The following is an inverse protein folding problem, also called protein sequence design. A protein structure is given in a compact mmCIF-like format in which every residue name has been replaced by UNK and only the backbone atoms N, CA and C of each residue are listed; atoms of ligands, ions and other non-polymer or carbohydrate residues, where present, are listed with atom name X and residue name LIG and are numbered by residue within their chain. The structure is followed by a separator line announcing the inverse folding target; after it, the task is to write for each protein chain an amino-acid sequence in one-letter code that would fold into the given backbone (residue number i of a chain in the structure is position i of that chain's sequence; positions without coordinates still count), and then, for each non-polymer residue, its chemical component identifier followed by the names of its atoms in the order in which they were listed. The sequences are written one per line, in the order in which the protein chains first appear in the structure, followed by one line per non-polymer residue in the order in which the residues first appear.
data_IF_972177247128
#
_entry.id   IF_972177247128
#
_cell.length_a   1.000
_cell.length_b   1.000
_cell.length_c   1.000
_cell.angle_alpha   90.00
_cell.angle_beta   90.00
_cell.angle_gamma   90.00
#
_symmetry.space_group_name_H-M   'P 1'
#
loop_
_entity.id
_entity.type
_entity.pdbx_description
1 polymer ?
#
# COMPACT_ATOMS: atom_id res chain seq x y z
N UNK A 1 11.20 5.86 -3.62
CA UNK A 1 10.56 5.25 -2.13
C UNK A 1 11.13 5.10 -0.86
N UNK A 2 12.65 4.78 -1.15
CA UNK A 2 13.74 4.52 0.11
C UNK A 2 13.82 5.96 -0.09
N UNK A 3 14.09 6.98 -0.57
CA UNK A 3 14.62 8.07 -0.65
C UNK A 3 13.39 9.22 0.53
N UNK A 4 12.53 8.25 -0.32
CA UNK A 4 11.19 9.19 0.34
C UNK A 4 11.30 8.99 2.07
N UNK A 5 11.42 7.73 2.46
CA UNK A 5 11.06 6.76 4.20
C UNK A 5 12.40 7.25 4.57
N UNK A 6 13.59 8.36 4.10
CA UNK A 6 14.39 8.47 4.69
C UNK A 6 14.23 10.20 4.68
N UNK A 7 13.97 11.05 3.67
CA UNK A 7 13.27 11.91 4.22
C UNK A 7 12.12 12.57 4.95
N UNK A 8 11.18 11.48 4.88
CA UNK A 8 9.81 11.36 5.62
C UNK A 8 9.77 10.77 6.90
N UNK A 9 10.91 10.30 7.10
CA UNK A 9 11.09 8.76 8.37
C UNK A 9 10.34 9.34 9.46
N UNK A 10 9.96 10.53 10.07
CA UNK A 10 8.87 10.89 11.37
C UNK A 10 7.21 11.16 10.18
N UNK A 11 7.05 10.98 8.82
CA UNK A 11 5.53 10.46 8.73
C UNK A 11 5.34 9.05 8.93
N UNK A 12 6.20 8.03 8.57
CA UNK A 12 5.89 6.85 8.82
C UNK A 12 5.48 6.16 10.33
N UNK A 13 4.19 6.87 10.36
CA UNK A 13 3.40 6.08 12.01
C UNK A 13 3.12 4.75 11.22
N UNK A 14 3.63 3.48 11.89
CA UNK A 14 3.07 2.42 11.71
C UNK A 14 4.65 1.41 11.80
N UNK A 15 4.16 0.44 13.33
CA UNK A 15 5.36 -0.78 13.35
C UNK A 15 5.90 -1.53 12.11
N UNK A 16 7.08 -0.73 12.69
CA UNK A 16 8.70 -1.36 12.25
C UNK A 16 8.29 -2.13 13.48
N UNK A 17 8.64 -2.77 13.37
CA UNK A 17 8.88 -4.06 14.30
C UNK A 17 9.60 -3.24 16.19
N UNK A 18 9.05 -2.99 17.13
CA UNK A 18 9.94 -2.30 17.95
C UNK A 18 11.37 -2.34 18.05
N UNK A 19 11.65 -3.67 17.92
CA UNK A 19 13.03 -4.58 17.47
C UNK A 19 14.30 -3.84 16.64
N UNK A 20 13.30 -3.29 15.18
CA UNK A 20 13.41 -3.05 13.97
C UNK A 20 14.16 -1.24 14.31
N UNK A 21 15.27 -0.94 14.19
CA UNK A 21 15.43 0.52 13.53
C UNK A 21 15.28 0.63 12.63
N UNK A 22 14.47 1.74 12.54
CA UNK A 22 13.90 2.37 11.26
C UNK A 22 15.34 2.73 9.55
N UNK A 23 16.28 2.72 10.44
CA UNK A 23 17.93 2.82 9.18
C UNK A 23 17.95 1.53 8.95
N UNK A 24 17.85 0.81 9.92
CA UNK A 24 17.84 -0.99 9.67
C UNK A 24 16.65 -1.28 8.47
N UNK A 25 15.26 -1.38 8.67
CA UNK A 25 14.64 -1.61 7.88
C UNK A 25 14.89 -0.96 6.37
N UNK A 26 15.30 0.22 6.63
CA UNK A 26 15.41 1.16 5.13
C UNK A 26 16.67 0.03 4.36
N UNK A 27 17.64 0.15 5.09
CA UNK A 27 18.98 -1.01 4.28
C UNK A 27 17.85 -2.49 3.93
N UNK A 28 17.73 -2.85 5.02
CA UNK A 28 17.06 -3.90 4.50
C UNK A 28 16.14 -4.27 3.15
N UNK A 29 15.31 -3.10 3.11
CA UNK A 29 14.75 -2.85 1.95
C UNK A 29 15.66 -2.37 0.80
N UNK A 30 16.63 -1.87 0.62
CA UNK A 30 18.01 -1.78 -0.19
C UNK A 30 18.15 -3.21 -0.55
N UNK A 31 18.18 -4.22 0.08
CA UNK A 31 18.66 -5.38 -0.16
C UNK A 31 18.08 -6.67 -0.78
N UNK A 32 16.84 -5.93 -1.03
CA UNK A 32 15.27 -6.99 -1.42
C UNK A 32 14.72 -7.67 -0.26
N UNK A 33 14.70 -7.06 0.52
CA UNK A 33 13.60 -7.31 1.36
C UNK A 33 11.99 -6.96 1.51
N UNK A 34 11.03 -7.77 1.96
CA UNK A 34 9.90 -7.43 1.23
C UNK A 34 9.12 -6.75 1.62
N UNK A 35 8.55 -5.48 1.02
CA UNK A 35 7.69 -4.31 1.47
C UNK A 35 6.38 -4.60 2.28
N UNK A 36 6.06 -3.71 3.23
CA UNK A 36 4.61 -4.22 3.51
C UNK A 36 4.07 -2.68 3.55
N UNK A 37 2.90 -2.34 4.65
CA UNK A 37 2.06 -1.28 4.11
C UNK A 37 3.20 0.08 4.38
N UNK A 38 4.07 0.21 5.10
CA UNK A 38 4.60 1.55 4.93
C UNK A 38 5.36 1.85 3.76
N UNK A 39 5.33 0.97 2.66
CA UNK A 39 5.56 1.40 1.30
C UNK A 39 4.34 1.69 0.34
N UNK A 40 3.14 1.19 0.73
CA UNK A 40 1.52 1.77 0.25
C UNK A 40 1.60 3.19 0.73
N UNK A 41 2.12 3.21 2.26
CA UNK A 41 1.66 4.77 2.92
C UNK A 41 2.81 5.41 2.17
N UNK A 42 3.71 5.38 1.62
CA UNK A 42 4.90 6.04 0.82
C UNK A 42 4.57 6.74 -0.35
N UNK A 43 3.98 5.56 -1.23
CA UNK A 43 3.98 5.73 -2.15
C UNK A 43 2.30 6.59 -2.63
N UNK A 44 0.99 6.11 -1.38
CA UNK A 44 -0.22 6.73 -1.69
C UNK A 44 -0.03 8.46 -0.95
N UNK A 45 1.42 8.75 -0.58
CA UNK A 45 1.66 10.34 -0.05
C UNK A 45 2.48 10.66 -1.48
N UNK A 46 3.58 10.21 -1.82
CA UNK A 46 4.37 10.57 -2.97
C UNK A 46 3.32 11.14 -4.30
N UNK A 47 2.29 9.83 -4.57
CA UNK A 47 1.56 10.60 -5.90
C UNK A 47 0.03 10.97 -5.24
N UNK A 48 -0.08 11.29 -4.15
CA UNK A 48 -1.21 11.75 -4.05
C UNK A 48 -2.35 11.21 -4.30
N UNK A 49 -2.35 9.71 -3.90
CA UNK A 49 -3.50 8.82 -4.21
C UNK A 49 -4.17 7.98 -3.25
N UNK A 50 -5.09 7.39 -3.38
CA UNK A 50 -5.71 6.55 -2.02
C UNK A 50 -5.58 5.21 -2.65
N UNK A 51 -5.15 4.28 -2.05
CA UNK A 51 -5.13 2.94 -1.77
C UNK A 51 -5.73 2.47 -1.04
N UNK A 52 -6.55 1.07 -1.41
CA UNK A 52 -7.90 0.22 -0.99
C UNK A 52 -7.37 -1.30 -1.05
N UNK A 53 -6.93 -1.48 0.05
CA UNK A 53 -6.20 -2.76 0.55
C UNK A 53 -7.32 -4.18 0.88
N UNK A 54 -7.01 -4.86 -0.27
CA UNK A 54 -8.47 -6.02 -0.05
C UNK A 54 -7.93 -7.30 0.70
N UNK A 55 -8.15 -7.92 1.76
CA UNK A 55 -7.96 -9.19 2.64
C UNK A 55 -8.46 -10.03 1.85
N UNK A 56 -7.83 -11.47 2.49
CA UNK A 56 -8.90 -12.64 1.81
C UNK A 56 -10.09 -12.56 2.11
N UNK A 57 -10.56 -12.08 2.83
CA UNK A 57 -11.75 -12.60 3.96
C UNK A 57 -13.06 -10.79 3.04
N UNK A 58 -12.21 -10.25 2.25
CA UNK A 58 -12.90 -9.11 1.29
C UNK A 58 -12.85 -7.95 2.43
N UNK A 59 -12.39 -7.46 3.61
CA UNK A 59 -12.46 -6.68 3.86
C UNK A 59 -11.14 -5.55 3.37
N UNK A 60 -11.49 -4.43 3.39
CA UNK A 60 -11.03 -2.82 3.21
C UNK A 60 -10.35 -2.37 4.10
N UNK A 61 -8.98 -2.12 4.16
CA UNK A 61 -7.86 -1.00 4.79
C UNK A 61 -7.59 -0.09 3.56
N UNK A 62 -7.89 1.12 4.04
CA UNK A 62 -7.89 2.17 3.43
C UNK A 62 -6.66 3.32 3.72
N UNK A 63 -5.34 2.89 2.55
CA UNK A 63 -4.45 4.12 3.05
C UNK A 63 -4.33 5.39 2.53
N UNK A 64 -3.72 6.00 3.30
CA UNK A 64 -3.62 7.59 2.96
C UNK A 64 -4.95 8.08 2.92
N UNK A 65 -4.93 9.94 2.42
CA UNK A 65 -6.28 10.60 3.04
C UNK A 65 -7.85 10.61 1.52
N UNK A 66 -8.54 10.69 1.48
CA UNK A 66 -9.74 10.45 1.11
C UNK A 66 -9.60 11.47 -0.13
N UNK A 67 -9.65 10.85 -1.31
CA UNK A 67 -9.58 11.94 -2.19
C UNK A 67 -10.40 12.09 -3.28
N UNK A 68 -10.87 13.32 -4.17
CA UNK A 68 -11.51 13.05 -5.56
C UNK A 68 -11.96 11.74 -6.16
N UNK A 69 -10.03 11.30 -6.56
CA UNK A 69 -9.95 10.66 -7.29
C UNK A 69 -10.30 8.89 -7.24
N UNK A 70 -10.18 8.03 -7.93
CA UNK A 70 -10.44 6.60 -7.73
C UNK A 70 -9.42 6.70 -7.15
N UNK A 71 -9.68 5.10 -6.04
CA UNK A 71 -8.86 4.59 -5.31
C UNK A 71 -8.16 3.98 -6.25
N UNK A 72 -6.58 3.15 -6.05
CA UNK A 72 -5.79 1.90 -6.33
C UNK A 72 -6.18 1.10 -5.67
N UNK A 73 -6.73 -0.69 -6.33
CA UNK A 73 -7.11 -1.42 -5.91
C UNK A 73 -5.96 -2.40 -5.79
N UNK A 74 -5.93 -2.76 -4.35
CA UNK A 74 -5.05 -4.28 -4.83
C UNK A 74 -5.22 -5.01 -3.33
N UNK A 75 -4.95 -6.78 -4.01
CA UNK A 75 -5.40 -7.15 -2.94
C UNK A 75 -4.05 -8.10 -2.46
N UNK A 76 -4.50 -7.88 -1.09
CA UNK A 76 -3.66 -8.75 -0.19
C UNK A 76 -3.76 -10.09 0.35
N UNK A 77 -3.32 -11.31 -0.20
CA UNK A 77 -3.29 -12.39 0.03
C UNK A 77 -2.52 -13.52 0.43
N UNK A 78 -2.96 -14.25 1.57
CA UNK A 78 -2.32 -15.51 2.11
C UNK A 78 -1.14 -14.58 2.85
N UNK A 79 -1.60 -13.42 3.38
CA UNK A 79 -0.91 -12.69 4.53
C UNK A 79 0.55 -12.23 4.09
N UNK A 80 1.33 -12.36 2.70
CA UNK A 80 2.33 -12.31 2.31
C UNK A 80 2.22 -11.63 1.01
N UNK A 81 1.47 -11.52 0.21
CA UNK A 81 1.54 -11.01 -1.16
C UNK A 81 0.31 -10.24 -1.32
N UNK A 82 1.15 -9.13 -2.33
CA UNK A 82 0.38 -8.03 -2.68
C UNK A 82 0.20 -8.19 -4.12
N UNK A 83 -1.13 -7.65 -4.59
CA UNK A 83 -1.44 -8.13 -6.27
C UNK A 83 -2.00 -7.02 -6.30
N UNK A 84 -2.45 -6.50 -7.50
CA UNK A 84 -2.78 -5.68 -8.43
C UNK A 84 -4.31 -5.89 -8.71
N UNK A 85 -5.49 -5.05 -8.08
CA UNK A 85 -6.69 -5.53 -8.91
C UNK A 85 -7.06 -4.64 -9.99
N UNK A 86 -7.57 -5.04 -10.49
CA UNK A 86 -8.31 -4.28 -11.83
C UNK A 86 -9.62 -4.46 -11.22
N UNK A 87 -10.82 -3.44 -11.23
CA UNK A 87 -11.89 -3.03 -11.18
C UNK A 87 -12.87 -3.44 -12.48
N UNK A 88 -13.25 -5.41 -12.48
CA UNK A 88 -14.31 -5.33 -13.81
C UNK A 88 -15.53 -4.27 -13.79
N UNK A 89 -15.39 -2.98 -14.84
CA UNK A 89 -16.43 -2.66 -14.82
C UNK A 89 -17.81 -3.58 -15.59
N UNK A 90 -18.61 -3.77 -15.07
CA UNK A 90 -19.70 -4.97 -15.67
C UNK A 90 -19.72 -3.48 -16.97
N UNK A 91 -20.05 -3.44 -17.78
CA UNK A 91 -20.55 -3.34 -19.52
C UNK A 91 -21.97 -2.90 -18.94
N UNK A 92 -22.57 -1.79 -18.59
CA UNK A 92 -23.72 -1.92 -19.03
C UNK A 92 -24.38 -2.09 -20.49
N UNK A 93 -24.51 -3.06 -20.93
CA UNK A 93 -25.91 -3.51 -21.47
C UNK A 93 -25.79 -5.25 -21.98
N UNK A 94 -26.01 -6.05 -21.08
CA UNK A 94 -26.73 -7.10 -22.07
C UNK A 94 -28.35 -6.88 -22.01
N UNK A 95 -28.82 -6.45 -22.90
CA UNK A 95 -29.76 -6.40 -23.00
C UNK A 95 -30.38 -7.17 -24.31
N UNK A 96 -30.54 -8.64 -24.36
CA UNK A 96 -30.90 -8.99 -25.39
C UNK A 96 -32.57 -8.76 -25.27
#
# INVERSE_FOLDING_TARGET
MIIFLLERAEMVPFVIDLNDLAEDRVLKLTEGDWRGSESLLAVSTHFKCTIAVHDVYGQITWIGKKQKLEALHVGFINENHYMSMKLKVKNQTEQI
#
